data_IF_811504667547
#
_entry.id   IF_811504667547
#
_cell.length_a   1.000
_cell.length_b   1.000
_cell.length_c   1.000
_cell.angle_alpha   90.00
_cell.angle_beta   90.00
_cell.angle_gamma   90.00
#
_symmetry.space_group_name_H-M   'P 1'
#
loop_
_entity.id
_entity.type
_entity.pdbx_description
1 polymer ?
#
# COMPACT_ATOMS: atom_id res chain seq x y z
N UNK A 1 -0.38 40.33 23.26
CA UNK A 1 0.60 39.91 22.59
C UNK A 1 0.41 38.90 22.25
N UNK A 2 1.07 38.04 20.89
CA UNK A 2 0.71 36.81 20.27
C UNK A 2 1.19 35.82 20.93
N UNK A 3 0.83 34.99 20.47
CA UNK A 3 1.57 33.56 20.07
C UNK A 3 2.43 32.71 20.61
N UNK A 4 2.31 31.32 21.08
CA UNK A 4 2.11 30.38 19.81
C UNK A 4 1.36 29.48 20.39
N UNK A 5 0.57 28.70 19.77
CA UNK A 5 -0.12 27.30 19.82
C UNK A 5 1.13 26.28 19.46
N UNK A 6 1.50 25.31 20.41
CA UNK A 6 2.88 24.47 19.60
C UNK A 6 1.35 23.16 20.06
N UNK A 7 0.86 22.64 19.40
CA UNK A 7 -0.70 21.76 19.40
C UNK A 7 0.45 20.82 18.96
N UNK A 8 1.47 20.05 19.44
CA UNK A 8 1.98 18.68 18.90
C UNK A 8 0.89 17.62 18.44
N UNK A 9 -0.08 18.01 17.30
CA UNK A 9 -1.18 16.78 16.97
C UNK A 9 -0.10 15.72 16.69
N UNK A 10 -0.11 14.82 17.58
CA UNK A 10 0.01 13.59 17.43
C UNK A 10 -1.31 13.02 16.79
N UNK A 11 -0.98 12.45 15.34
CA UNK A 11 -2.39 11.85 14.61
C UNK A 11 -2.66 10.79 15.32
N UNK A 12 -3.91 11.46 16.52
CA UNK A 12 -4.54 10.63 16.70
C UNK A 12 -5.50 9.53 15.74
N UNK A 13 -4.82 8.36 15.58
CA UNK A 13 -5.79 7.39 14.99
C UNK A 13 -7.17 6.99 15.68
N UNK A 14 -8.28 7.24 14.53
CA UNK A 14 -9.38 7.06 14.60
C UNK A 14 -9.44 5.79 15.58
N UNK A 15 -9.98 5.86 16.97
CA UNK A 15 -10.19 4.87 17.87
C UNK A 15 -11.89 4.14 17.23
N UNK A 16 -11.37 2.28 17.51
CA UNK A 16 -12.40 1.49 17.13
C UNK A 16 -13.71 1.43 17.16
N UNK A 17 -14.41 1.71 16.59
CA UNK A 17 -16.03 1.15 16.73
C UNK A 17 -16.30 0.73 15.83
N UNK A 18 -16.78 -0.34 15.61
CA UNK A 18 -17.44 -1.15 14.96
C UNK A 18 -17.31 -1.58 13.27
N UNK A 19 -16.32 -2.69 13.07
CA UNK A 19 -16.20 -3.01 11.41
C UNK A 19 -15.07 -2.48 10.53
N UNK A 20 -14.45 -2.49 10.56
CA UNK A 20 -13.24 -1.66 9.58
C UNK A 20 -13.55 -2.47 8.77
N UNK A 21 -14.37 -1.86 7.91
CA UNK A 21 -14.64 -1.82 6.32
C UNK A 21 -13.34 -0.36 5.82
N UNK A 22 -12.22 -1.30 5.29
CA UNK A 22 -10.99 -0.03 4.61
C UNK A 22 -11.33 -0.21 3.61
N UNK A 23 -11.55 0.55 2.58
CA UNK A 23 -11.80 1.09 1.44
C UNK A 23 -11.17 0.16 0.58
N UNK A 24 -11.12 -0.78 -0.58
CA UNK A 24 -9.85 -0.87 -1.83
C UNK A 24 -9.15 -0.08 -1.38
N UNK A 25 -8.96 1.28 -2.28
CA UNK A 25 -8.31 2.23 -2.29
C UNK A 25 -7.59 2.75 -0.79
N UNK A 26 -7.65 2.28 0.05
CA UNK A 26 -7.26 2.83 1.44
C UNK A 26 -5.68 2.44 1.55
N UNK A 27 -4.81 3.14 2.01
CA UNK A 27 -3.37 3.53 1.91
C UNK A 27 -2.64 2.06 2.19
N UNK A 28 -2.91 1.39 3.45
CA UNK A 28 -2.88 -0.09 3.53
C UNK A 28 -3.70 -1.60 2.78
N UNK A 29 -4.76 -0.91 2.28
CA UNK A 29 -5.39 -2.01 1.68
C UNK A 29 -4.49 -1.99 0.19
N UNK A 30 -4.21 -1.36 -0.02
CA UNK A 30 -3.22 -0.88 -1.79
C UNK A 30 -1.50 -1.27 -0.96
N UNK A 31 -1.35 -1.04 -0.11
CA UNK A 31 0.24 -1.72 0.09
C UNK A 31 -0.05 -3.02 0.57
N UNK A 32 -0.96 -3.44 1.09
CA UNK A 32 -1.64 -4.85 1.18
C UNK A 32 -1.51 -5.91 -0.10
N UNK A 33 -2.38 -5.60 -0.67
CA UNK A 33 -2.58 -5.67 -2.57
C UNK A 33 -0.98 -5.96 -3.24
N UNK A 34 -0.16 -5.43 -3.17
CA UNK A 34 0.87 -4.86 -3.54
C UNK A 34 2.03 -5.83 -3.23
N UNK A 35 2.15 -6.07 -1.97
CA UNK A 35 2.83 -6.97 -1.12
C UNK A 35 2.62 -8.44 -1.07
N UNK A 36 1.55 -8.46 -1.39
CA UNK A 36 1.09 -9.90 -1.77
C UNK A 36 1.15 -10.13 -2.91
N UNK A 37 1.14 -9.70 -4.10
CA UNK A 37 1.37 -10.01 -5.81
C UNK A 37 2.91 -10.39 -5.38
N UNK A 38 3.27 -9.58 -5.07
CA UNK A 38 4.69 -9.34 -5.40
C UNK A 38 5.55 -10.58 -4.47
N UNK A 39 5.31 -10.45 -3.07
CA UNK A 39 5.43 -12.91 -2.99
C UNK A 39 5.30 -13.47 -3.64
N UNK A 40 3.90 -13.34 -4.22
CA UNK A 40 3.27 -14.76 -4.68
C UNK A 40 4.14 -14.50 -6.19
N UNK A 41 4.72 -13.67 -7.00
CA UNK A 41 5.41 -13.29 -7.86
C UNK A 41 6.87 -14.07 -7.55
N UNK A 42 7.64 -13.90 -6.54
CA UNK A 42 8.62 -14.34 -6.24
C UNK A 42 8.78 -16.15 -5.91
N UNK A 43 7.56 -16.31 -5.27
CA UNK A 43 7.94 -17.97 -4.77
C UNK A 43 7.31 -18.51 -6.37
N UNK A 44 7.03 -18.09 -7.31
CA UNK A 44 7.02 -18.59 -8.42
C UNK A 44 8.10 -18.47 -9.26
N UNK A 45 9.60 -17.36 -9.03
CA UNK A 45 9.83 -17.32 -9.62
C UNK A 45 10.18 -16.48 -10.49
N UNK A 46 8.79 -15.67 -10.69
CA UNK A 46 8.35 -14.72 -11.82
C UNK A 46 8.69 -13.43 -11.23
N UNK A 47 8.18 -12.06 -12.53
CA UNK A 47 8.39 -10.99 -11.95
C UNK A 47 6.95 -10.52 -12.26
N UNK A 48 6.52 -9.34 -11.56
CA UNK A 48 5.26 -8.51 -11.88
C UNK A 48 5.02 -8.24 -13.31
N UNK A 49 3.74 -8.31 -14.03
CA UNK A 49 3.43 -8.01 -15.12
C UNK A 49 3.38 -6.73 -15.24
N UNK A 50 3.51 -5.68 -16.14
CA UNK A 50 2.75 -4.32 -16.47
C UNK A 50 1.45 -4.48 -16.28
N UNK A 51 0.81 -5.47 -16.50
CA UNK A 51 -0.50 -5.27 -16.66
C UNK A 51 -1.40 -5.16 -15.03
N UNK A 52 -0.50 -6.19 -14.59
CA UNK A 52 -0.67 -6.54 -12.83
C UNK A 52 -0.67 -5.00 -12.02
N UNK A 53 0.77 -4.75 -12.46
CA UNK A 53 0.91 -3.44 -12.06
C UNK A 53 0.12 -2.66 -12.13
N UNK A 54 -0.42 -2.13 -13.31
CA UNK A 54 -1.51 -1.14 -13.99
C UNK A 54 -3.12 -1.95 -13.08
N UNK A 55 -3.44 -2.59 -12.90
CA UNK A 55 -4.20 -3.37 -12.06
C UNK A 55 -5.16 -2.41 -10.75
N UNK A 56 -3.44 -2.90 -10.31
CA UNK A 56 -3.42 -2.13 -8.72
C UNK A 56 -3.49 -0.59 -8.91
N UNK A 57 -3.41 0.11 -9.74
CA UNK A 57 -3.37 1.57 -9.87
C UNK A 57 -4.41 2.06 -10.53
N UNK A 58 -5.25 1.34 -11.14
CA UNK A 58 -6.73 1.56 -11.98
C UNK A 58 -7.48 2.76 -11.68
N UNK A 59 -7.75 2.51 -10.50
CA UNK A 59 -8.87 3.55 -9.95
C UNK A 59 -8.47 4.31 -8.57
N UNK A 60 -6.93 4.70 -8.85
CA UNK A 60 -5.87 5.54 -7.87
C UNK A 60 -5.35 6.80 -8.62
N UNK A 61 -5.66 7.81 -7.68
CA UNK A 61 -5.13 8.78 -8.17
C UNK A 61 -3.32 8.79 -8.61
N UNK A 62 -2.51 9.58 -9.65
CA UNK A 62 -1.29 8.93 -10.22
C UNK A 62 -0.41 9.21 -8.81
N UNK A 63 -1.00 10.37 -8.31
CA UNK A 63 0.36 11.04 -7.27
C UNK A 63 -0.05 10.49 -6.00
N UNK A 64 -1.54 10.09 -5.78
CA UNK A 64 -1.51 9.08 -4.58
C UNK A 64 -0.57 7.79 -4.56
N UNK A 65 -0.77 6.70 -6.17
CA UNK A 65 0.01 5.87 -6.50
C UNK A 65 0.86 6.21 -6.12
N UNK A 66 2.16 7.17 -6.91
CA UNK A 66 3.42 6.99 -6.42
C UNK A 66 3.93 7.41 -4.86
N UNK A 67 3.24 8.30 -4.26
CA UNK A 67 3.29 8.53 -2.87
C UNK A 67 3.05 7.45 -1.97
N UNK A 68 2.42 6.04 -2.48
CA UNK A 68 2.44 5.03 -1.91
C UNK A 68 3.63 4.03 -1.85
N UNK A 69 3.80 4.05 -3.41
CA UNK A 69 5.07 3.31 -3.29
C UNK A 69 6.86 3.71 -3.54
N UNK A 70 6.78 5.23 -3.37
CA UNK A 70 7.48 5.98 -2.28
C UNK A 70 7.89 5.76 -1.28
N UNK A 71 6.88 6.04 -0.64
CA UNK A 71 7.29 5.63 0.91
C UNK A 71 7.34 3.71 1.35
N UNK A 72 6.85 3.10 0.54
CA UNK A 72 6.96 1.20 0.73
C UNK A 72 8.88 1.60 0.19
N UNK A 73 9.52 1.99 -0.59
CA UNK A 73 10.77 2.13 -0.93
C UNK A 73 11.49 2.40 0.37
N UNK A 74 11.14 3.56 0.60
CA UNK A 74 11.56 4.74 1.51
C UNK A 74 11.60 3.75 3.19
N UNK A 75 11.00 2.81 3.68
CA UNK A 75 10.50 1.84 4.18
C UNK A 75 11.32 0.85 3.90
N UNK A 76 11.86 0.22 3.13
CA UNK A 76 12.70 -0.87 2.72
C UNK A 76 11.79 -1.85 2.51
N UNK A 77 10.82 -1.98 2.35
CA UNK A 77 9.41 -2.92 1.67
C UNK A 77 9.45 -3.55 0.38
N UNK A 78 9.72 -2.67 -0.31
CA UNK A 78 9.33 -3.28 -1.79
C UNK A 78 11.45 -2.33 -2.53
N UNK A 79 11.40 -2.78 -3.03
CA UNK A 79 12.56 -2.38 -4.34
C UNK A 79 12.34 -2.31 -5.82
N UNK A 80 12.83 -1.53 -6.58
CA UNK A 80 13.10 -1.53 -8.08
C UNK A 80 12.39 -0.42 -8.54
N UNK A 81 11.55 0.88 -7.26
CA UNK A 81 10.89 1.75 -7.73
C UNK A 81 11.72 2.97 -7.51
N UNK A 82 12.42 4.02 -8.10
CA UNK A 82 13.25 5.12 -8.12
C UNK A 82 12.15 6.57 -8.55
N UNK A 83 12.21 7.15 -7.52
CA UNK A 83 11.75 8.74 -8.00
C UNK A 83 12.14 9.37 -8.64
N UNK A 84 11.45 9.94 -9.59
CA UNK A 84 11.95 10.99 -11.02
C UNK A 84 11.90 12.20 -10.90
N UNK A 85 12.57 13.35 -10.93
CA UNK A 85 11.83 14.35 -10.85
C UNK A 85 11.83 15.12 -12.27
N UNK A 86 10.72 15.38 -12.89
CA UNK A 86 10.20 15.43 -13.95
C UNK A 86 9.71 17.32 -14.36
N UNK A 87 9.70 17.64 -15.34
CA UNK A 87 8.94 19.54 -15.24
C UNK A 87 7.46 19.26 -14.65
N UNK A 88 6.86 18.15 -14.60
CA UNK A 88 5.41 17.97 -14.44
C UNK A 88 5.16 17.90 -13.18
N UNK A 89 6.29 17.40 -11.99
CA UNK A 89 6.11 17.44 -10.92
C UNK A 89 6.97 15.85 -10.80
N UNK A 90 6.34 15.12 -9.58
CA UNK A 90 7.50 14.31 -9.01
C UNK A 90 6.81 12.92 -9.60
N UNK A 91 7.48 12.03 -10.06
CA UNK A 91 7.11 11.02 -10.99
C UNK A 91 7.71 9.70 -10.74
N UNK A 92 7.72 8.12 -11.59
CA UNK A 92 8.49 7.46 -10.66
C UNK A 92 9.20 6.51 -11.79
N UNK A 93 10.13 5.66 -11.96
CA UNK A 93 10.42 4.54 -12.74
C UNK A 93 10.16 3.35 -11.93
N UNK A 94 9.71 2.73 -12.65
CA UNK A 94 9.60 0.97 -12.19
C UNK A 94 10.58 0.24 -12.82
N UNK A 95 11.55 -0.63 -12.55
CA UNK A 95 12.46 -1.26 -12.67
C UNK A 95 12.75 -2.70 -11.88
N UNK A 96 12.03 -3.83 -12.37
CA UNK A 96 11.81 -5.20 -11.82
C UNK A 96 11.85 -4.79 -10.14
N UNK A 97 10.16 -4.50 -10.01
CA UNK A 97 9.48 -4.23 -8.85
C UNK A 97 9.71 -5.11 -8.20
N UNK A 98 9.67 -5.49 -6.68
CA UNK A 98 10.23 -6.89 -6.22
C UNK A 98 10.37 -6.62 -4.36
N UNK A 99 9.46 -7.44 -3.73
CA UNK A 99 9.54 -7.13 -2.60
C UNK A 99 10.66 -7.63 -1.71
N UNK A 100 10.93 -6.74 -0.47
CA UNK A 100 12.36 -7.11 0.56
C UNK A 100 11.24 -8.30 1.49
N UNK A 101 12.85 -8.63 1.84
CA UNK A 101 12.39 -9.31 3.42
C UNK A 101 12.20 -8.59 4.42
N UNK A 102 12.41 -7.18 4.67
CA UNK A 102 11.22 -6.56 5.22
C UNK A 102 9.77 -6.38 5.03
N UNK A 103 9.59 -5.96 3.41
CA UNK A 103 8.32 -6.24 3.11
C UNK A 103 7.79 -7.80 3.29
N UNK A 104 8.22 -8.36 3.35
CA UNK A 104 7.72 -10.18 3.54
C UNK A 104 7.29 -9.80 5.35
N UNK A 105 8.50 -10.12 6.50
CA UNK A 105 8.09 -9.57 7.76
C UNK A 105 6.63 -8.71 7.77
N UNK A 106 6.61 -7.63 7.00
CA UNK A 106 5.44 -6.80 7.66
C UNK A 106 4.13 -7.32 7.11
N UNK A 107 4.56 -8.06 5.58
CA UNK A 107 2.93 -8.87 5.60
C UNK A 107 2.61 -9.93 6.45
N UNK A 108 3.36 -10.39 7.41
CA UNK A 108 3.15 -11.73 8.14
C UNK A 108 3.53 -11.62 9.42
N UNK A 109 3.56 -10.01 9.96
CA UNK A 109 4.23 -9.72 11.50
C UNK A 109 3.16 -8.63 11.94
N UNK A 110 2.59 -8.07 10.89
CA UNK A 110 1.51 -6.43 11.39
C UNK A 110 0.16 -6.77 11.78
N UNK A 111 -0.21 -6.10 12.92
CA UNK A 111 -1.48 -6.16 13.00
C UNK A 111 -2.50 -5.53 12.01
N UNK A 112 -1.66 -4.71 11.91
CA UNK A 112 -2.28 -3.81 10.53
C UNK A 112 -2.86 -4.66 9.32
N UNK A 113 -2.01 -6.12 8.92
CA UNK A 113 -2.06 -6.43 7.70
C UNK A 113 -2.51 -7.50 7.72
N UNK A 114 -3.04 -8.32 9.58
CA UNK A 114 -4.42 -8.98 9.49
C UNK A 114 -5.49 -8.66 9.78
N UNK A 115 -5.69 -7.15 10.03
CA UNK A 115 -6.89 -6.61 9.81
C UNK A 115 -6.87 -6.05 8.32
N UNK A 116 -6.54 -6.09 7.29
CA UNK A 116 -6.79 -5.52 6.04
C UNK A 116 -6.92 -6.95 5.19
N UNK A 117 -6.02 -8.16 6.13
CA UNK A 117 -6.67 -9.30 5.31
C UNK A 117 -8.00 -10.09 5.36
N UNK A 118 -8.55 -9.42 7.18
CA UNK A 118 -9.96 -9.44 7.51
C UNK A 118 -11.03 -8.87 6.83
N UNK A 119 -10.55 -7.88 6.50
CA UNK A 119 -11.66 -6.51 5.72
C UNK A 119 -12.06 -7.48 4.27
N UNK A 120 -10.54 -7.80 3.37
CA UNK A 120 -10.33 -8.37 2.37
C UNK A 120 -11.35 -9.62 2.26
N UNK A 121 -11.10 -10.14 3.10
CA UNK A 121 -12.33 -11.58 3.11
C UNK A 121 -13.40 -11.55 3.45
N UNK A 122 -14.19 -10.36 4.58
CA UNK A 122 -15.27 -10.39 4.78
C UNK A 122 -15.82 -9.37 3.58
N UNK A 123 -15.57 -8.73 2.57
CA UNK A 123 -15.75 -7.91 1.23
C UNK A 123 -16.17 -9.53 0.26
N UNK A 124 -14.86 -10.44 0.40
CA UNK A 124 -15.20 -11.35 -0.61
C UNK A 124 -16.69 -12.47 0.00
N UNK A 125 -16.80 -12.37 1.09
CA UNK A 125 -18.04 -12.82 1.89
C UNK A 125 -19.28 -12.61 1.48
N UNK A 126 -19.28 -11.04 1.21
CA UNK A 126 -20.38 -10.23 1.37
C UNK A 126 -21.06 -10.66 -0.31
N UNK A 127 -20.84 -11.67 -0.77
CA UNK A 127 -21.30 -12.02 -2.39
C UNK A 127 -22.08 -12.93 -2.09
N UNK A 128 -23.15 -12.86 -1.66
CA UNK A 128 -24.15 -13.28 -1.35
C UNK A 128 -24.76 -13.69 -3.16
N UNK A 129 -24.71 -15.52 -3.37
CA UNK A 129 -25.26 -15.86 -4.79
C UNK A 129 -23.29 -16.32 -5.54
N UNK A 130 -23.52 -17.30 -6.13
CA UNK A 130 -24.69 -18.31 -6.31
C UNK A 130 -24.12 -19.99 -6.35
#
# INVERSE_FOLDING_TARGET
MEEVSGNQSLISLPSPDRGDDMAKDDYFVVMYQLLKILYDKLKQGKSITDEEFDQLSYKLNETYWNYILINMVNEGLISGVQPISTLNGENIKTHNVQITPTGIEYLFSSSMMERVKNTLKDIKGIVPGM
#
